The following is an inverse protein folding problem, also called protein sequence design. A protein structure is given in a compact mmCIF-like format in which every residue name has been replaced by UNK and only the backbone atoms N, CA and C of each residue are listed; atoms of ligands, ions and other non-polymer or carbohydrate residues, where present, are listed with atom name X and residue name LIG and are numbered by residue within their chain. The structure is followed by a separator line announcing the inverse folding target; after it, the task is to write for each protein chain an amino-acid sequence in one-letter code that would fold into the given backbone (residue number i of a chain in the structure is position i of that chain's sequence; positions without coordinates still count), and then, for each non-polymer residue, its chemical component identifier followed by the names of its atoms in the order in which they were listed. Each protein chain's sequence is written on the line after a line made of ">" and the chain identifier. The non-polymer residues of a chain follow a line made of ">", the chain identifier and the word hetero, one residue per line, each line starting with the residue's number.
data_IF_910934677349
#
_entry.id   IF_910934677349
#
_cell.length_a   1.000
_cell.length_b   1.000
_cell.length_c   1.000
_cell.angle_alpha   90.00
_cell.angle_beta   90.00
_cell.angle_gamma   90.00
#
_symmetry.space_group_name_H-M   'P 1'
#
loop_
_entity.id
_entity.type
_entity.pdbx_description
1 polymer ?
#
# COMPACT_ATOMS: atom_id res chain seq x y z
N UNK A 1 13.87 9.04 -3.58
CA UNK A 1 12.78 10.02 -2.23
C UNK A 1 13.76 11.44 -1.96
N UNK A 2 15.15 11.36 -1.52
CA UNK A 2 15.95 12.15 -0.92
C UNK A 2 16.27 13.42 -1.89
N UNK A 3 16.26 13.13 -3.15
CA UNK A 3 16.03 14.65 -4.35
C UNK A 3 15.10 15.20 -4.32
N UNK A 4 14.17 14.99 -3.87
CA UNK A 4 13.08 15.78 -3.82
C UNK A 4 12.58 16.90 -3.01
N UNK A 5 12.91 16.48 -1.52
CA UNK A 5 13.79 17.20 -0.34
C UNK A 5 14.69 18.50 -0.59
N UNK A 6 15.63 17.88 -1.59
CA UNK A 6 17.09 18.61 -1.44
C UNK A 6 16.40 19.97 -2.52
N UNK A 7 15.62 19.78 -3.75
CA UNK A 7 15.26 20.06 -4.78
C UNK A 7 14.13 21.79 -4.67
N UNK A 8 13.43 20.74 -3.43
CA UNK A 8 12.62 21.78 -2.67
C UNK A 8 13.23 23.03 -1.50
N UNK A 9 14.40 22.26 -0.65
CA UNK A 9 15.15 23.35 -0.39
C UNK A 9 15.96 24.30 -0.59
N UNK A 10 15.87 23.93 -2.24
CA UNK A 10 16.87 24.91 -3.05
C UNK A 10 16.11 25.83 -3.43
N UNK A 11 14.68 25.29 -4.18
CA UNK A 11 13.61 26.59 -4.65
C UNK A 11 13.48 27.94 -3.23
N UNK A 12 13.24 26.85 -2.02
CA UNK A 12 12.57 27.70 -1.10
C UNK A 12 14.21 28.68 -0.44
N UNK A 13 15.28 28.45 -0.23
CA UNK A 13 16.40 28.99 -0.42
C UNK A 13 16.67 30.04 -1.75
N UNK A 14 16.56 29.98 -2.77
CA UNK A 14 15.86 30.69 -3.64
C UNK A 14 15.35 32.13 -3.39
N UNK A 15 14.34 31.42 -3.14
CA UNK A 15 13.26 32.67 -2.51
C UNK A 15 13.64 33.61 -1.65
N UNK A 16 14.18 33.36 -0.68
CA UNK A 16 15.17 33.90 0.27
C UNK A 16 16.10 34.99 0.17
N UNK A 17 16.91 33.81 -0.95
CA UNK A 17 17.97 35.32 -1.76
C UNK A 17 17.34 36.13 -2.25
N UNK A 18 16.82 35.35 -3.56
CA UNK A 18 15.65 36.78 -4.55
C UNK A 18 14.95 37.94 -3.22
N UNK A 19 14.39 37.60 -1.99
CA UNK A 19 14.02 38.41 -1.25
C UNK A 19 15.14 39.69 -0.50
N UNK A 20 16.47 38.99 -0.26
CA UNK A 20 17.14 39.80 0.32
C UNK A 20 17.77 40.26 -0.76
N UNK A 21 17.69 40.18 -1.72
CA UNK A 21 18.46 41.33 -2.99
C UNK A 21 17.32 41.75 -3.63
N UNK A 22 16.35 41.72 -3.93
CA UNK A 22 15.36 42.56 -4.69
C UNK A 22 14.49 43.37 -3.99
N UNK A 23 14.65 43.34 -2.84
CA UNK A 23 13.00 43.91 -1.36
C UNK A 23 12.15 43.42 -1.84
N UNK A 24 11.40 42.91 -2.75
CA UNK A 24 10.16 42.83 -3.19
C UNK A 24 9.38 41.69 -2.36
N UNK A 25 8.57 42.74 -1.79
CA UNK A 25 7.46 41.59 -0.82
C UNK A 25 6.87 40.46 -1.71
N UNK A 26 6.78 40.30 -2.54
CA UNK A 26 6.33 38.87 -3.26
C UNK A 26 7.38 37.38 -2.89
N UNK A 27 8.65 37.61 -2.57
CA UNK A 27 9.24 36.89 -3.01
C UNK A 27 9.22 36.21 -1.19
N UNK A 28 8.92 37.31 -0.04
CA UNK A 28 8.77 36.82 1.16
C UNK A 28 7.54 35.99 1.27
N UNK A 29 6.58 36.27 0.74
CA UNK A 29 5.26 35.52 0.40
C UNK A 29 5.09 33.98 0.14
N UNK A 30 6.47 33.79 -1.30
CA UNK A 30 6.48 32.60 -1.28
C UNK A 30 7.32 31.49 -0.78
N UNK A 31 8.29 32.35 -0.12
CA UNK A 31 8.88 32.00 1.51
C UNK A 31 8.29 31.01 1.70
N UNK A 32 7.58 32.43 2.91
CA UNK A 32 6.64 31.91 3.80
C UNK A 32 5.54 30.69 3.30
N UNK A 33 5.31 30.77 2.58
CA UNK A 33 4.26 29.72 2.03
C UNK A 33 4.92 28.33 1.40
N UNK A 34 6.16 28.59 1.15
CA UNK A 34 7.10 27.46 0.74
C UNK A 34 7.29 26.69 2.07
N UNK A 35 7.31 27.04 3.34
CA UNK A 35 7.76 26.71 4.85
C UNK A 35 6.41 26.17 5.24
N UNK A 36 5.28 27.19 5.26
CA UNK A 36 4.37 26.01 5.38
C UNK A 36 3.87 24.90 4.68
N UNK A 37 3.36 25.53 3.82
CA UNK A 37 3.13 23.95 2.51
C UNK A 37 3.26 22.57 3.38
N UNK A 38 4.00 22.23 3.27
CA UNK A 38 4.69 20.49 3.97
C UNK A 38 3.69 20.61 5.39
N UNK A 39 4.04 21.21 5.99
CA UNK A 39 3.29 21.32 7.52
C UNK A 39 2.02 21.32 7.20
N UNK A 40 1.12 22.04 6.48
CA UNK A 40 -0.34 21.95 5.95
C UNK A 40 -0.77 20.50 5.42
N UNK A 41 0.15 20.36 4.26
CA UNK A 41 0.09 18.96 3.85
C UNK A 41 -0.22 17.76 4.72
N UNK A 42 1.13 17.89 5.73
CA UNK A 42 1.49 16.88 6.77
C UNK A 42 -0.05 16.73 7.53
N UNK A 43 -0.67 17.81 8.26
CA UNK A 43 -1.88 17.51 8.54
C UNK A 43 -3.00 17.32 8.16
N UNK A 44 -3.40 17.98 7.08
CA UNK A 44 -4.17 16.99 6.02
C UNK A 44 -3.98 15.42 5.69
N UNK A 45 -3.15 14.96 5.77
CA UNK A 45 -3.04 13.79 5.69
C UNK A 45 -3.10 13.08 6.46
N UNK A 46 -2.91 13.76 7.55
CA UNK A 46 -3.06 12.99 8.87
C UNK A 46 -4.78 12.90 9.17
N UNK A 47 -5.31 13.68 8.88
CA UNK A 47 -6.87 13.81 9.03
C UNK A 47 -7.96 13.09 7.85
N UNK A 48 -7.04 13.02 6.98
CA UNK A 48 -7.53 11.62 6.02
C UNK A 48 -7.38 10.21 6.42
N UNK A 49 -5.65 10.41 6.70
CA UNK A 49 -5.47 9.16 6.93
C UNK A 49 -6.60 8.21 8.41
N UNK A 50 -7.37 9.17 9.14
CA UNK A 50 -8.40 8.84 10.21
C UNK A 50 -9.71 7.98 9.67
N UNK A 51 -9.74 8.64 8.06
CA UNK A 51 -11.34 7.97 7.18
C UNK A 51 -10.91 6.99 6.47
N UNK A 52 -9.64 6.19 6.38
CA UNK A 52 -9.42 5.53 5.34
C UNK A 52 -9.54 4.39 5.91
N UNK A 53 -10.11 3.42 5.26
CA UNK A 53 -10.18 1.58 5.59
C UNK A 53 -10.08 1.47 4.67
N UNK A 54 -9.31 -0.16 4.82
CA UNK A 54 -8.66 -0.63 3.87
C UNK A 54 -9.24 -2.47 4.73
N UNK A 55 -9.77 -3.16 3.20
CA UNK A 55 -10.40 -3.86 3.32
C UNK A 55 -9.03 -5.48 2.14
N UNK A 56 -9.14 -6.38 3.31
CA UNK A 56 -8.59 -7.65 2.49
C UNK A 56 -9.48 -8.55 2.05
N UNK A 57 -10.05 -8.73 1.05
CA UNK A 57 -11.11 -9.21 -0.13
C UNK A 57 -10.78 -10.88 -0.29
N UNK A 58 -10.85 -12.44 -0.44
CA UNK A 58 -10.37 -12.92 -1.33
C UNK A 58 -11.17 -14.21 -0.73
N UNK A 59 -10.57 -15.74 -1.39
CA UNK A 59 -11.19 -16.93 -1.44
C UNK A 59 -11.14 -17.50 -0.29
N UNK A 60 -11.67 -17.83 1.09
CA UNK A 60 -11.44 -18.93 1.85
C UNK A 60 -10.74 -20.50 1.51
N UNK A 61 -11.06 -20.47 0.74
CA UNK A 61 -10.38 -21.59 -0.05
C UNK A 61 -9.95 -21.56 -1.65
N UNK A 62 -9.05 -22.68 -1.32
CA UNK A 62 -8.39 -22.42 -3.00
C UNK A 62 -7.75 -24.38 -2.99
N UNK A 63 -7.27 -24.48 -4.39
CA UNK A 63 -6.60 -25.78 -4.51
C UNK A 63 -5.55 -25.25 -4.83
N UNK A 64 -4.71 -26.72 -4.60
CA UNK A 64 -3.23 -26.69 -5.15
C UNK A 64 -2.93 -26.49 -6.41
N UNK A 65 -2.07 -25.45 -7.20
CA UNK A 65 -2.21 -25.32 -8.81
C UNK A 65 -3.16 -24.28 -9.30
N UNK A 66 -3.95 -23.57 -8.42
CA UNK A 66 -5.23 -23.11 -8.61
C UNK A 66 -4.52 -21.26 -8.80
N UNK A 67 -4.80 -20.57 -9.74
CA UNK A 67 -4.52 -19.20 -9.49
C UNK A 67 -5.68 -18.28 -8.75
N UNK A 68 -5.20 -17.91 -7.56
CA UNK A 68 -6.27 -16.87 -6.65
C UNK A 68 -5.97 -15.63 -6.74
N UNK A 69 -6.92 -15.18 -6.65
CA UNK A 69 -7.01 -13.35 -6.47
C UNK A 69 -7.51 -12.86 -5.05
N UNK A 70 -6.64 -12.19 -4.83
CA UNK A 70 -7.03 -11.29 -3.50
C UNK A 70 -6.92 -9.84 -3.76
N UNK A 71 -8.22 -9.16 -3.13
CA UNK A 71 -8.58 -7.52 -3.71
C UNK A 71 -8.29 -6.92 -2.63
N UNK A 72 -7.31 -5.89 -2.33
CA UNK A 72 -7.45 -4.70 -1.45
C UNK A 72 -8.20 -3.51 -2.08
N UNK A 73 -9.62 -3.78 -1.36
CA UNK A 73 -9.65 -2.04 -1.74
C UNK A 73 -9.87 -1.55 -0.18
N UNK A 74 -9.30 -0.61 -0.58
CA UNK A 74 -9.47 1.17 0.12
C UNK A 74 -10.55 2.02 -0.17
N UNK A 75 -11.36 2.35 0.72
CA UNK A 75 -12.44 3.30 0.81
C UNK A 75 -12.54 4.24 2.08
N UNK A 76 -12.95 5.90 1.77
CA UNK A 76 -12.87 6.61 2.64
C UNK A 76 -13.95 7.10 2.52
N UNK A 77 -14.32 7.53 4.11
CA UNK A 77 -15.89 8.26 3.93
C UNK A 77 -15.72 9.40 3.15
N UNK A 78 -14.96 10.45 3.32
CA UNK A 78 -14.78 11.25 2.80
C UNK A 78 -13.92 11.77 1.42
N UNK A 79 -14.38 12.51 1.01
CA UNK A 79 -12.97 12.72 -0.59
C UNK A 79 -11.49 12.96 -0.02
N UNK A 80 -10.66 11.92 -0.23
CA UNK A 80 -9.12 12.55 -0.37
C UNK A 80 -8.87 13.48 -1.47
N UNK A 81 -8.71 13.90 -1.19
CA UNK A 81 -7.83 15.81 -1.66
C UNK A 81 -6.62 15.64 -1.84
N UNK A 82 -5.93 15.16 -0.79
CA UNK A 82 -4.30 15.47 -0.81
C UNK A 82 -3.80 13.68 -0.95
N UNK A 83 -4.18 12.84 -0.59
CA UNK A 83 -3.86 11.19 -0.61
C UNK A 83 -3.63 10.84 -2.04
N UNK A 84 -2.63 10.44 -2.56
CA UNK A 84 -2.18 9.97 -3.65
C UNK A 84 -2.17 8.55 -4.24
N UNK A 85 -1.50 7.84 -2.64
CA UNK A 85 -1.21 6.66 -3.00
C UNK A 85 -0.77 6.00 -1.41
N UNK A 86 -1.51 4.52 -0.96
CA UNK A 86 -0.83 3.49 -0.23
C UNK A 86 0.42 2.88 -0.48
N UNK A 87 1.35 2.76 0.13
CA UNK A 87 2.21 1.98 -0.20
C UNK A 87 2.38 0.68 1.05
N UNK A 88 2.30 -0.24 0.82
CA UNK A 88 2.43 -1.32 2.08
C UNK A 88 2.98 -2.76 1.63
N UNK A 89 3.74 -3.79 2.71
CA UNK A 89 4.26 -4.76 2.83
C UNK A 89 3.00 -6.06 2.67
N UNK A 90 3.09 -5.95 1.36
CA UNK A 90 2.20 -7.63 1.10
C UNK A 90 3.29 -8.88 1.77
N UNK A 91 2.29 -9.63 2.04
CA UNK A 91 3.23 -10.61 2.86
C UNK A 91 2.31 -11.72 2.54
N UNK A 92 2.48 -12.60 2.34
CA UNK A 92 1.88 -14.32 2.19
C UNK A 92 2.99 -15.28 2.61
N UNK A 93 2.08 -16.12 3.68
CA UNK A 93 2.95 -16.86 4.24
C UNK A 93 2.07 -18.42 4.34
N UNK A 94 3.20 -19.73 4.26
CA UNK A 94 1.92 -20.98 4.58
C UNK A 94 2.95 -21.86 6.08
N UNK A 95 1.90 -21.75 6.21
CA UNK A 95 2.05 -21.60 8.07
C UNK A 95 2.76 -22.89 8.11
N UNK A 96 1.96 -24.27 7.28
CA UNK A 96 2.26 -26.03 7.22
C UNK A 96 3.76 -25.77 6.55
N UNK A 97 4.64 -25.07 5.62
CA UNK A 97 5.27 -25.27 4.97
C UNK A 97 6.52 -24.19 6.13
N UNK A 98 5.94 -23.06 6.72
CA UNK A 98 6.87 -21.90 7.26
C UNK A 98 7.10 -21.35 6.19
N UNK A 99 6.86 -21.50 4.57
CA UNK A 99 7.50 -20.41 3.70
C UNK A 99 6.86 -19.04 3.78
N UNK A 100 7.30 -18.08 3.68
CA UNK A 100 7.07 -16.86 3.53
C UNK A 100 7.42 -15.92 2.43
N UNK A 101 6.79 -15.17 1.73
CA UNK A 101 6.99 -14.27 0.79
C UNK A 101 6.57 -12.94 1.09
N UNK A 102 7.64 -11.58 0.51
CA UNK A 102 7.26 -10.40 1.04
C UNK A 102 7.29 -9.58 -0.40
N UNK A 103 6.38 -8.89 -0.60
CA UNK A 103 6.59 -7.59 -1.66
C UNK A 103 6.16 -6.76 -1.43
N UNK A 104 7.22 -5.83 -1.56
CA UNK A 104 6.66 -3.85 -1.61
C UNK A 104 5.31 -3.38 -2.42
N UNK A 105 4.41 -3.03 -2.44
CA UNK A 105 3.38 -3.03 -3.51
C UNK A 105 2.83 -1.70 -2.85
N UNK A 106 2.10 -1.08 -4.22
CA UNK A 106 1.56 0.26 -3.89
C UNK A 106 -0.10 0.24 -4.83
N UNK A 107 -1.08 1.28 -3.70
CA UNK A 107 -2.43 1.29 -4.54
C UNK A 107 -2.51 2.59 -4.66
N UNK A 108 -2.76 3.05 -5.86
CA UNK A 108 -3.21 4.29 -6.55
C UNK A 108 -4.05 5.01 -5.85
N UNK A 109 -4.61 6.21 -4.88
CA UNK A 109 -5.97 6.34 -4.70
C UNK A 109 -6.45 7.38 -5.48
N UNK A 110 -7.61 7.15 -5.52
CA UNK A 110 -8.84 8.10 -6.48
C UNK A 110 -9.55 8.70 -5.52
N UNK A 111 -10.17 9.93 -5.53
CA UNK A 111 -11.11 10.87 -4.59
C UNK A 111 -11.53 10.06 -3.12
N UNK A 112 -11.88 8.59 -3.59
CA UNK A 112 -12.53 7.77 -2.36
C UNK A 112 -11.74 6.44 -1.92
N UNK A 113 -11.49 6.14 -3.27
CA UNK A 113 -11.52 4.50 -3.35
C UNK A 113 -10.54 4.44 -4.48
N UNK A 114 -9.59 3.00 -3.97
CA UNK A 114 -8.50 2.43 -4.61
C UNK A 114 -8.38 1.08 -4.50
N UNK A 115 -8.22 0.42 -5.83
CA UNK A 115 -8.14 -0.88 -5.81
C UNK A 115 -7.23 -1.53 -6.32
N UNK A 116 -6.92 -2.68 -5.66
CA UNK A 116 -5.65 -3.27 -6.21
C UNK A 116 -6.01 -5.32 -6.43
N UNK A 117 -5.64 -5.69 -7.56
CA UNK A 117 -5.90 -6.80 -7.48
C UNK A 117 -4.68 -7.58 -7.30
N UNK A 118 -4.40 -8.80 -6.80
CA UNK A 118 -3.40 -9.53 -6.70
C UNK A 118 -3.60 -11.16 -7.29
N UNK A 119 -2.86 -11.65 -7.84
CA UNK A 119 -2.96 -13.00 -8.77
C UNK A 119 -1.71 -13.80 -7.88
N UNK A 120 -1.72 -15.01 -7.06
CA UNK A 120 -0.66 -15.76 -6.98
C UNK A 120 -1.58 -17.16 -7.43
N UNK A 121 -0.39 -17.97 -7.41
CA UNK A 121 -0.52 -19.22 -7.76
C UNK A 121 -0.50 -20.28 -6.37
N UNK A 122 -1.42 -20.88 -6.06
CA UNK A 122 -1.30 -21.71 -4.83
C UNK A 122 -0.78 -23.26 -4.82
N UNK A 123 0.67 -22.75 -4.86
CA UNK A 123 1.76 -23.87 -4.94
C UNK A 123 1.51 -24.98 -3.88
N UNK A 124 1.64 -24.81 -2.71
CA UNK A 124 1.82 -25.81 -1.77
C UNK A 124 0.14 -25.82 -0.82
N UNK A 125 -0.32 -27.07 -0.53
CA UNK A 125 -1.57 -27.01 0.08
C UNK A 125 -1.22 -26.57 1.91
N UNK A 126 -2.16 -26.31 2.59
CA UNK A 126 -2.19 -26.16 3.91
C UNK A 126 -2.64 -24.62 4.32
N UNK A 127 -2.36 -24.19 5.40
CA UNK A 127 -3.12 -22.99 5.73
C UNK A 127 -2.05 -21.97 5.65
N UNK A 128 -2.77 -21.03 4.90
CA UNK A 128 -2.20 -19.59 4.06
C UNK A 128 -2.80 -18.55 4.71
N UNK A 129 -1.84 -17.74 5.21
CA UNK A 129 -2.33 -16.22 5.56
C UNK A 129 -1.51 -15.18 4.70
N UNK A 130 -2.72 -14.59 4.25
CA UNK A 130 -2.37 -13.10 3.48
C UNK A 130 -2.32 -12.01 4.16
N UNK A 131 -1.14 -11.40 4.42
CA UNK A 131 -1.51 -9.89 5.52
C UNK A 131 -1.08 -8.68 4.70
N UNK A 132 -1.15 -7.80 5.05
CA UNK A 132 -0.65 -6.52 5.09
C UNK A 132 0.17 -5.62 5.61
N UNK A 133 0.82 -5.15 5.76
CA UNK A 133 1.76 -4.96 6.79
C UNK A 133 2.51 -3.56 6.42
N UNK A 134 2.83 -2.77 7.75
CA UNK A 134 3.51 -0.89 6.94
C UNK A 134 3.06 -0.32 6.18
N UNK A 135 1.90 -0.19 6.24
CA UNK A 135 0.98 0.81 5.73
C UNK A 135 1.28 2.34 5.39
N UNK A 136 2.02 2.97 4.59
CA UNK A 136 2.22 4.10 4.53
C UNK A 136 1.16 4.80 3.64
N UNK A 137 0.52 5.83 4.10
CA UNK A 137 -0.19 6.76 3.18
C UNK A 137 0.21 8.13 2.58
N UNK A 138 1.07 8.50 1.11
CA UNK A 138 1.31 9.43 0.81
C UNK A 138 0.47 10.58 0.48
N UNK A 139 1.25 11.93 -0.19
CA UNK A 139 0.47 12.84 -0.35
C UNK A 139 0.39 12.64 -2.29
N UNK A 140 -0.13 13.52 -3.12
CA UNK A 140 0.15 13.19 -4.31
C UNK A 140 1.22 13.70 -4.87
N UNK A 141 1.86 14.55 -4.10
CA UNK A 141 3.18 15.05 -4.55
C UNK A 141 4.65 14.31 -4.11
N UNK A 142 3.57 13.19 -2.87
CA UNK A 142 4.84 12.22 -2.23
C UNK A 142 6.05 13.07 -1.40
N UNK A 143 5.46 14.05 -0.69
CA UNK A 143 6.75 14.83 0.06
C UNK A 143 6.39 14.55 1.51
N UNK A 144 5.00 14.03 1.59
CA UNK A 144 4.63 13.59 3.16
C UNK A 144 4.55 12.33 3.23
N UNK A 145 4.73 11.51 4.34
CA UNK A 145 3.92 10.13 4.68
C UNK A 145 3.08 10.21 6.05
N UNK A 146 2.44 9.36 5.86
CA UNK A 146 1.72 9.32 7.58
C UNK A 146 1.55 7.46 7.59
N UNK A 147 1.64 6.89 8.51
CA UNK A 147 2.04 5.49 8.99
C UNK A 147 0.12 5.34 8.78
N UNK A 148 -0.51 4.44 8.56
CA UNK A 148 -1.58 3.98 8.88
C UNK A 148 -1.38 2.49 9.85
N UNK A 149 -2.87 2.56 10.89
CA UNK A 149 -2.25 1.52 11.92
C UNK A 149 -3.36 0.68 11.88
N UNK A 150 -3.03 0.27 10.70
CA UNK A 150 -3.94 -0.76 10.15
C UNK A 150 -3.21 -2.19 9.70
N UNK A 151 -3.74 -3.55 10.48
CA UNK A 151 -3.25 -4.63 10.06
C UNK A 151 -4.52 -5.26 9.38
N UNK A 152 -4.45 -5.72 7.93
CA UNK A 152 -5.54 -6.84 8.07
C UNK A 152 -4.90 -8.25 7.63
N UNK A 153 -5.63 -8.97 8.10
CA UNK A 153 -5.31 -10.62 7.72
C UNK A 153 -6.44 -11.07 7.10
N UNK A 154 -6.04 -12.10 6.39
CA UNK A 154 -6.93 -13.17 5.35
C UNK A 154 -6.65 -14.39 5.76
N UNK A 155 -7.50 -15.34 6.42
CA UNK A 155 -6.87 -16.58 6.13
C UNK A 155 -7.52 -17.61 5.41
N UNK A 156 -6.91 -18.54 4.86
CA UNK A 156 -7.23 -19.25 3.73
C UNK A 156 -6.85 -20.93 3.91
N UNK A 157 -7.41 -21.85 3.30
CA UNK A 157 -7.03 -23.05 3.44
C UNK A 157 -6.96 -23.73 2.18
N UNK A 158 -5.81 -24.22 1.38
CA UNK A 158 -5.35 -24.96 0.16
C UNK A 158 -5.30 -26.13 0.21
N UNK A 159 -6.18 -26.80 -0.43
CA UNK A 159 -6.90 -28.53 -0.35
C UNK A 159 -5.93 -28.83 -1.28
N UNK A 160 -5.49 -30.06 -1.02
CA UNK A 160 -4.35 -30.70 -2.69
C UNK A 160 -5.40 -31.11 -3.93
N UNK A 161 -4.60 -31.00 -5.03
CA UNK A 161 -5.64 -31.67 -5.97
C UNK A 161 -6.02 -33.18 -6.05
N UNK A 162 -7.41 -33.52 -6.82
CA UNK A 162 -7.39 -34.90 -6.38
C UNK A 162 -7.12 -35.79 -7.70
N UNK A 163 -5.63 -35.09 -8.37
CA UNK A 163 -4.86 -36.25 -9.48
C UNK A 163 -4.23 -37.17 -8.58
N UNK A 164 -3.83 -37.31 -7.27
CA UNK A 164 -2.72 -37.92 -6.94
C UNK A 164 -4.33 -39.14 -6.33
N UNK A 165 -4.75 -39.47 -5.87
CA UNK A 165 -5.55 -40.45 -5.11
C UNK A 165 -6.00 -41.73 -6.39
N UNK A 166 -6.88 -40.98 -7.77
CA UNK A 166 -6.48 -41.52 -9.19
C UNK A 166 -5.31 -42.73 -9.28
N UNK A 167 -4.09 -41.92 -9.18
CA UNK A 167 -3.03 -42.57 -9.28
C UNK A 167 -2.90 -44.12 -8.64
N UNK A 168 -2.91 -43.88 -6.98
CA UNK A 168 -2.91 -44.91 -6.11
C UNK A 168 -3.49 -45.54 -6.08
N UNK A 169 -4.97 -45.64 -6.62
CA UNK A 169 -6.08 -46.51 -6.39
C UNK A 169 -5.80 -47.36 -7.80
N UNK A 170 -5.55 -46.99 -8.82
CA UNK A 170 -4.62 -47.78 -10.06
C UNK A 170 -3.61 -48.37 -10.12
N UNK A 171 -2.69 -47.98 -9.04
CA UNK A 171 -1.43 -49.04 -8.30
C UNK A 171 -1.70 -50.32 -7.83
N UNK A 172 -2.43 -49.65 -6.93
CA UNK A 172 -3.18 -50.96 -5.69
C UNK A 172 -4.02 -52.18 -5.97
N UNK A 173 -4.20 -51.42 -7.18
CA UNK A 173 -5.65 -52.59 -8.58
C UNK A 173 -5.29 -53.16 -9.30
N UNK A 174 -3.47 -53.64 -9.53
CA UNK A 174 -2.69 -54.45 -10.01
C UNK A 174 -2.27 -55.37 -9.06
#
# INVERSE_FOLDING_TARGET
>A
MKNKYLIYGIINFLALVAYIYSTYFYFLIIWIVGIIFPIVLTLLLKLEARFIQIELQGPLQGKEGQLLSFIADVKSQYNLIVSGRIDYLYVYENLTLKNRIEKNMFIPLGMKEGKKEYHFKATYCGEVIVSYRDLYLYDVFGFCRVSLHQNQKHHMIVYPSKIEMNLLYNELSK
#
